data_IF_455698702844
#
_entry.id   IF_455698702844
#
_cell.length_a   1.000
_cell.length_b   1.000
_cell.length_c   1.000
_cell.angle_alpha   90.00
_cell.angle_beta   90.00
_cell.angle_gamma   90.00
#
_symmetry.space_group_name_H-M   'P 1'
#
loop_
_entity.id
_entity.type
_entity.pdbx_description
1 polymer ?
#
# COMPACT_ATOMS: atom_id res chain seq x y z
N UNK A 1 8.65 -45.66 40.29
CA UNK A 1 8.43 -44.26 40.57
C UNK A 1 8.68 -42.90 39.03
N UNK A 2 7.87 -42.91 38.06
CA UNK A 2 8.64 -42.08 37.09
C UNK A 2 7.84 -40.68 37.01
N UNK A 3 8.31 -39.82 38.11
CA UNK A 3 7.66 -38.35 38.35
C UNK A 3 7.62 -37.92 36.44
N UNK A 4 6.61 -37.85 36.13
CA UNK A 4 6.35 -36.88 34.55
C UNK A 4 6.31 -35.89 35.03
N UNK A 5 7.06 -35.42 34.12
CA UNK A 5 7.74 -33.30 33.89
C UNK A 5 6.34 -33.49 33.47
N UNK A 6 5.61 -32.03 33.81
CA UNK A 6 4.43 -31.50 32.95
C UNK A 6 4.87 -30.74 32.09
N UNK A 7 4.38 -31.49 31.03
CA UNK A 7 4.57 -31.02 29.34
C UNK A 7 4.01 -29.53 29.74
N UNK A 8 5.41 -28.63 29.47
CA UNK A 8 4.47 -26.97 29.36
C UNK A 8 3.53 -26.80 28.48
N UNK A 9 2.14 -26.46 28.59
CA UNK A 9 1.33 -26.60 27.57
C UNK A 9 1.36 -24.73 27.32
N UNK A 10 1.22 -24.83 25.91
CA UNK A 10 1.12 -23.11 25.18
C UNK A 10 -0.12 -22.46 26.20
N UNK A 11 -1.00 -23.23 26.79
CA UNK A 11 -2.37 -22.48 27.50
C UNK A 11 -1.98 -21.99 28.79
N UNK A 12 -0.98 -22.74 29.63
CA UNK A 12 -0.61 -22.78 30.80
C UNK A 12 0.51 -21.67 30.95
N UNK A 13 0.81 -21.07 29.99
CA UNK A 13 1.75 -19.71 29.99
C UNK A 13 0.60 -18.44 30.09
N UNK A 14 1.80 -17.21 31.01
CA UNK A 14 0.81 -15.58 30.61
C UNK A 14 0.67 -15.78 29.83
N UNK A 15 -0.68 -15.12 29.51
CA UNK A 15 -1.17 -14.06 28.34
C UNK A 15 0.14 -13.09 27.46
N UNK A 16 0.86 -12.40 28.03
CA UNK A 16 1.98 -11.70 27.62
C UNK A 16 2.98 -12.86 26.61
N UNK A 17 3.34 -14.08 27.01
CA UNK A 17 4.20 -14.88 26.54
C UNK A 17 3.53 -15.39 25.00
N UNK A 18 2.27 -16.30 25.53
CA UNK A 18 1.06 -15.85 24.23
C UNK A 18 1.19 -15.24 23.28
N UNK A 19 0.91 -13.98 23.94
CA UNK A 19 1.14 -12.78 22.83
C UNK A 19 2.14 -12.45 22.05
N UNK A 20 3.56 -12.81 22.57
CA UNK A 20 4.50 -12.65 21.68
C UNK A 20 4.91 -14.51 21.05
N UNK A 21 4.75 -15.41 21.10
CA UNK A 21 4.65 -16.57 20.31
C UNK A 21 3.71 -16.63 19.12
N UNK A 22 2.16 -15.56 19.54
CA UNK A 22 1.52 -15.40 18.41
C UNK A 22 2.42 -14.25 17.37
N UNK A 23 2.99 -13.65 17.94
CA UNK A 23 3.38 -12.61 16.66
C UNK A 23 4.69 -13.35 16.31
N UNK A 24 5.47 -14.26 16.53
CA UNK A 24 6.11 -15.23 15.48
C UNK A 24 5.76 -15.65 14.97
N UNK A 25 4.20 -16.30 14.91
CA UNK A 25 3.41 -17.41 13.94
C UNK A 25 2.75 -16.58 13.13
N UNK A 26 1.96 -15.57 13.35
CA UNK A 26 1.67 -14.30 12.53
C UNK A 26 1.83 -13.40 11.76
N UNK A 27 2.77 -13.92 10.44
CA UNK A 27 3.85 -12.51 10.17
C UNK A 27 3.13 -11.41 9.85
N UNK A 28 3.23 -10.42 10.35
CA UNK A 28 3.88 -9.24 10.26
C UNK A 28 4.31 -8.00 9.81
N UNK A 29 4.98 -8.81 8.91
CA UNK A 29 5.94 -8.31 8.11
C UNK A 29 5.13 -7.16 7.28
N UNK A 30 5.68 -5.84 7.09
CA UNK A 30 5.16 -5.04 5.99
C UNK A 30 4.81 -5.61 4.46
N UNK A 31 5.87 -6.01 4.26
CA UNK A 31 5.58 -6.64 2.65
C UNK A 31 5.13 -8.90 3.27
N UNK A 32 4.08 -9.07 3.84
CA UNK A 32 3.26 -9.95 3.67
C UNK A 32 2.93 -10.37 2.61
N UNK A 33 2.56 -10.85 2.07
CA UNK A 33 1.31 -11.21 0.73
C UNK A 33 2.72 -10.83 -0.50
N UNK A 34 3.90 -10.50 0.28
CA UNK A 34 4.78 -10.08 -1.32
C UNK A 34 5.75 -11.20 -0.67
N UNK A 35 6.76 -11.65 -2.06
CA UNK A 35 8.11 -12.23 -1.81
C UNK A 35 9.37 -11.69 -2.64
N UNK A 36 10.43 -12.06 -2.33
CA UNK A 36 11.44 -11.66 -3.35
C UNK A 36 11.02 -12.95 -4.20
N UNK A 37 11.59 -12.63 -5.39
CA UNK A 37 11.98 -14.09 -6.73
C UNK A 37 13.25 -14.71 -6.28
N UNK A 38 13.27 -15.56 -5.71
CA UNK A 38 14.06 -16.91 -5.61
C UNK A 38 15.36 -17.16 -6.82
N UNK A 39 14.33 -17.16 -7.53
CA UNK A 39 15.11 -17.47 -9.38
C UNK A 39 14.02 -16.22 -9.88
N UNK A 40 15.27 -15.54 -10.94
CA UNK A 40 14.32 -14.80 -12.05
C UNK A 40 13.00 -15.37 -12.44
N UNK A 41 11.63 -14.74 -11.99
CA UNK A 41 10.48 -15.67 -12.49
C UNK A 41 10.86 -15.05 -13.86
N UNK A 42 10.70 -16.24 -14.07
CA UNK A 42 10.12 -16.48 -15.89
C UNK A 42 8.57 -16.63 -16.00
N UNK A 43 8.22 -15.31 -15.70
CA UNK A 43 6.73 -14.45 -15.69
C UNK A 43 6.53 -14.51 -17.12
N UNK A 44 6.71 -16.06 -17.83
CA UNK A 44 6.53 -16.00 -19.46
C UNK A 44 7.66 -14.78 -20.54
N UNK A 45 7.79 -15.26 -21.64
CA UNK A 45 8.87 -15.01 -22.40
C UNK A 45 8.64 -13.34 -22.51
N UNK A 46 7.49 -12.66 -22.48
CA UNK A 46 8.20 -11.13 -22.59
C UNK A 46 7.48 -10.09 -21.53
N UNK A 47 7.18 -10.40 -20.36
CA UNK A 47 7.56 -9.69 -19.62
C UNK A 47 9.33 -10.56 -18.86
N UNK A 48 9.66 -8.71 -18.43
CA UNK A 48 10.94 -8.61 -17.92
C UNK A 48 11.79 -9.90 -17.09
N UNK A 49 12.14 -10.79 -17.92
CA UNK A 49 12.53 -12.02 -17.32
C UNK A 49 14.02 -11.87 -16.28
N UNK A 50 14.32 -10.71 -15.71
CA UNK A 50 15.21 -10.71 -14.98
C UNK A 50 14.57 -9.74 -13.33
N UNK A 51 13.02 -9.32 -13.66
CA UNK A 51 12.43 -8.61 -12.41
C UNK A 51 13.30 -9.02 -11.36
N UNK A 52 14.11 -7.58 -10.73
CA UNK A 52 14.38 -8.12 -9.10
C UNK A 52 13.50 -6.77 -8.55
N UNK A 53 12.57 -7.50 -7.55
CA UNK A 53 12.02 -6.59 -6.50
C UNK A 53 10.52 -7.36 -5.94
N UNK A 54 10.28 -6.82 -5.14
CA UNK A 54 8.92 -7.22 -4.67
C UNK A 54 8.01 -8.01 -5.65
N UNK A 55 7.50 -8.99 -5.61
CA UNK A 55 6.27 -9.67 -6.37
C UNK A 55 4.92 -10.26 -5.56
N UNK A 56 3.52 -10.60 -6.29
CA UNK A 56 2.60 -11.45 -5.85
C UNK A 56 3.11 -12.45 -5.43
N UNK A 57 2.91 -12.69 -3.78
CA UNK A 57 2.96 -14.17 -3.26
C UNK A 57 1.62 -14.76 -3.57
N UNK A 58 1.55 -15.40 -4.95
CA UNK A 58 0.40 -16.58 -5.35
C UNK A 58 -0.28 -16.99 -4.22
N UNK A 59 0.93 -17.55 -3.44
CA UNK A 59 0.65 -18.93 -2.62
C UNK A 59 0.00 -17.98 -1.15
N UNK A 60 -0.06 -16.61 -0.81
CA UNK A 60 -0.81 -16.16 0.15
C UNK A 60 -1.83 -16.48 0.41
N UNK A 61 -2.21 -16.80 1.62
CA UNK A 61 -3.17 -16.69 2.01
C UNK A 61 -3.80 -15.82 3.16
N UNK A 62 -4.40 -15.02 3.72
CA UNK A 62 -4.77 -14.29 4.82
C UNK A 62 -5.39 -15.23 5.55
N UNK A 63 -6.35 -16.27 5.19
CA UNK A 63 -7.24 -17.39 5.35
C UNK A 63 -6.25 -18.39 6.67
N UNK A 64 -5.14 -18.54 5.60
CA UNK A 64 -4.02 -19.72 5.84
C UNK A 64 -3.06 -18.92 7.44
N UNK A 65 -3.01 -17.93 7.30
CA UNK A 65 -2.48 -17.14 8.45
C UNK A 65 -3.46 -17.09 9.70
N UNK A 66 -4.54 -16.87 9.45
CA UNK A 66 -5.63 -17.00 10.82
C UNK A 66 -5.71 -18.06 11.14
N UNK A 67 -5.55 -19.20 10.88
CA UNK A 67 -5.93 -20.53 10.80
C UNK A 67 -5.31 -20.89 12.46
N UNK A 68 -4.38 -20.55 12.61
CA UNK A 68 -4.16 -20.51 14.16
C UNK A 68 -5.18 -20.21 15.26
N UNK A 69 -6.27 -19.31 14.57
CA UNK A 69 -6.85 -19.24 15.81
C UNK A 69 -8.40 -20.14 15.88
N UNK A 70 -8.21 -21.45 14.70
CA UNK A 70 -8.90 -22.21 14.70
C UNK A 70 -8.05 -23.49 15.60
N UNK A 71 -7.34 -23.68 16.39
CA UNK A 71 -6.79 -24.54 16.68
C UNK A 71 -7.37 -24.49 18.48
N UNK A 72 -7.99 -23.79 19.13
CA UNK A 72 -8.81 -23.96 20.33
C UNK A 72 -9.59 -22.75 20.70
N UNK A 73 -10.64 -23.10 21.42
CA UNK A 73 -11.45 -20.95 21.62
C UNK A 73 -10.51 -20.54 22.59
N UNK A 74 -9.51 -20.92 23.66
CA UNK A 74 -9.17 -19.92 24.41
C UNK A 74 -8.52 -18.72 23.33
N UNK A 75 -7.71 -19.53 22.32
CA UNK A 75 -6.91 -18.73 21.48
C UNK A 75 -7.60 -17.81 20.68
N UNK A 76 -8.49 -18.36 19.95
CA UNK A 76 -9.47 -17.78 19.21
C UNK A 76 -10.54 -16.14 20.27
N UNK A 77 -10.47 -16.55 21.25
CA UNK A 77 -11.07 -15.30 22.16
C UNK A 77 -10.17 -14.54 22.59
N UNK A 78 -8.72 -14.68 22.23
CA UNK A 78 -7.60 -13.73 23.19
C UNK A 78 -6.91 -12.85 22.14
N UNK A 79 -7.04 -13.70 20.83
CA UNK A 79 -6.31 -13.11 19.64
C UNK A 79 -6.87 -12.77 18.35
N UNK A 80 -7.80 -12.90 18.51
CA UNK A 80 -8.69 -12.56 16.85
C UNK A 80 -8.58 -10.90 16.62
N UNK A 81 -8.42 -10.54 17.92
CA UNK A 81 -7.77 -8.78 17.12
C UNK A 81 -6.87 -8.75 17.14
N UNK A 82 -5.54 -8.96 17.74
CA UNK A 82 -4.56 -8.85 17.33
C UNK A 82 -4.01 -9.84 16.00
N UNK A 83 -4.44 -11.04 15.64
CA UNK A 83 -4.19 -11.79 14.55
C UNK A 83 -4.43 -10.78 13.04
N UNK A 84 -5.99 -10.34 13.38
CA UNK A 84 -6.83 -9.73 12.45
C UNK A 84 -5.72 -8.23 12.22
N UNK A 85 -5.16 -7.49 13.12
CA UNK A 85 -4.65 -6.00 12.61
C UNK A 85 -3.04 -6.51 11.94
N UNK A 86 -2.39 -7.94 12.54
CA UNK A 86 -1.37 -8.31 11.77
C UNK A 86 -1.66 -8.49 10.56
N UNK A 87 -2.65 -9.32 9.81
CA UNK A 87 -2.59 -10.01 8.93
C UNK A 87 -3.42 -8.83 7.66
N UNK A 88 -2.30 -9.45 6.26
CA UNK A 88 -2.45 -8.88 5.24
C UNK A 88 -3.60 -9.00 4.56
N UNK A 89 -4.71 -8.35 3.85
CA UNK A 89 -5.89 -8.66 3.24
C UNK A 89 -6.00 -8.33 2.23
N UNK A 90 -5.09 -9.48 1.52
CA UNK A 90 -5.13 -9.02 -0.31
C UNK A 90 -6.51 -9.09 -0.97
N UNK A 91 -6.74 -8.46 -1.61
CA UNK A 91 -8.08 -8.71 -2.31
C UNK A 91 -7.31 -8.15 -3.95
N UNK A 92 -8.25 -9.64 -4.56
CA UNK A 92 -7.46 -9.68 -5.61
C UNK A 92 -8.39 -9.66 -7.21
N UNK A 93 -9.74 -9.02 -6.51
CA UNK A 93 -10.87 -8.92 -7.77
C UNK A 93 -10.77 -7.37 -8.30
N UNK A 94 -10.27 -8.00 -9.57
CA UNK A 94 -9.74 -6.66 -10.64
C UNK A 94 -11.06 -5.66 -10.92
N UNK A 95 -12.24 -6.35 -11.01
CA UNK A 95 -13.18 -5.87 -11.46
C UNK A 95 -13.98 -4.94 -10.71
N UNK A 96 -13.96 -5.04 -8.81
CA UNK A 96 -14.96 -4.68 -8.18
C UNK A 96 -14.39 -4.19 -6.81
N UNK A 97 -12.99 -3.92 -7.22
CA UNK A 97 -12.23 -2.87 -5.50
C UNK A 97 -13.51 -1.70 -5.63
N UNK A 98 -14.30 -1.61 -4.34
CA UNK A 98 -15.56 -0.61 -4.58
C UNK A 98 -15.57 -0.94 -2.39
N UNK A 99 -15.55 0.36 -1.99
CA UNK A 99 -15.60 0.34 -0.83
C UNK A 99 -17.13 -0.30 -0.16
N UNK A 100 -17.88 -0.64 -1.32
CA UNK A 100 -19.06 -1.83 -0.56
C UNK A 100 -18.02 -3.29 -0.26
N UNK A 101 -16.89 -3.32 -0.02
CA UNK A 101 -16.97 -4.49 0.58
C UNK A 101 -16.11 -4.56 1.95
N UNK A 102 -16.29 -2.91 2.08
CA UNK A 102 -15.81 -2.80 3.81
C UNK A 102 -17.13 -2.28 4.25
N UNK A 103 -18.49 -2.05 3.54
CA UNK A 103 -19.54 -1.56 3.98
C UNK A 103 -20.34 -2.80 4.67
N UNK A 104 -20.05 -3.86 4.14
CA UNK A 104 -20.19 -5.21 4.47
C UNK A 104 -19.94 -5.93 5.80
N UNK A 105 -18.78 -5.44 6.46
CA UNK A 105 -18.16 -5.42 7.55
C UNK A 105 -18.38 -4.97 8.56
N UNK A 106 -18.53 -5.73 9.94
CA UNK A 106 -19.30 -5.47 11.16
C UNK A 106 -18.37 -4.30 11.50
N UNK A 107 -18.57 -3.56 12.55
CA UNK A 107 -17.64 -2.52 13.57
C UNK A 107 -16.64 -2.73 14.03
N UNK A 108 -16.77 -4.15 14.21
CA UNK A 108 -15.77 -4.60 15.22
C UNK A 108 -14.90 -5.17 13.83
N UNK A 109 -14.71 -5.61 13.30
CA UNK A 109 -13.87 -6.29 11.94
C UNK A 109 -13.31 -5.21 11.34
N UNK A 110 -14.05 -4.37 11.16
CA UNK A 110 -13.59 -2.95 10.34
C UNK A 110 -12.36 -1.85 11.70
N UNK A 111 -12.70 -2.12 12.43
CA UNK A 111 -11.76 -1.48 14.18
C UNK A 111 -10.40 -2.60 14.04
N UNK A 112 -10.71 -3.89 13.26
CA UNK A 112 -9.21 -4.68 13.77
C UNK A 112 -8.82 -4.61 12.56
N UNK A 113 -9.39 -4.19 11.30
CA UNK A 113 -8.83 -4.37 9.86
C UNK A 113 -7.46 -3.33 10.11
N UNK A 114 -6.19 -3.31 9.41
CA UNK A 114 -5.84 -2.72 9.56
C UNK A 114 -4.32 -2.55 8.06
N UNK A 115 -4.66 -3.62 7.86
CA UNK A 115 -3.46 -4.09 6.89
C UNK A 115 -4.11 -4.58 5.43
N UNK A 116 -4.54 -3.86 4.22
CA UNK A 116 -5.26 -4.18 3.28
C UNK A 116 -4.27 -3.98 2.09
N UNK A 117 -3.96 -4.98 1.29
CA UNK A 117 -3.57 -5.18 -0.24
C UNK A 117 -4.28 -5.28 -1.16
N UNK A 118 -4.32 -4.44 -2.40
CA UNK A 118 -5.15 -4.70 -3.22
C UNK A 118 -4.35 -4.85 -4.57
N UNK A 119 -4.66 -6.39 -5.11
CA UNK A 119 -3.99 -6.58 -6.65
C UNK A 119 -4.56 -5.68 -7.56
N UNK A 120 -3.98 -4.50 -8.25
CA UNK A 120 -4.81 -3.83 -9.25
C UNK A 120 -3.86 -3.47 -10.37
N UNK A 121 -4.80 -3.61 -12.02
CA UNK A 121 -4.51 -3.56 -13.16
C UNK A 121 -3.95 -2.45 -13.85
N UNK A 122 -2.24 -2.13 -14.00
CA UNK A 122 -1.60 -0.93 -14.61
C UNK A 122 -3.12 -0.08 -15.39
N UNK A 123 -3.52 -0.72 -16.18
CA UNK A 123 -4.17 0.50 -17.24
C UNK A 123 -5.92 0.71 -16.62
N UNK A 124 -6.51 0.58 -14.67
CA UNK A 124 -7.29 0.46 -14.32
C UNK A 124 -7.21 1.77 -12.99
N UNK A 125 -5.72 2.12 -13.47
CA UNK A 125 -5.54 3.04 -12.28
C UNK A 125 -6.45 4.45 -12.30
N UNK A 126 -6.84 4.74 -13.76
CA UNK A 126 -8.23 5.96 -14.02
C UNK A 126 -9.23 5.51 -12.89
N UNK A 127 -9.70 4.56 -12.86
CA UNK A 127 -10.55 3.95 -11.74
C UNK A 127 -10.09 4.35 -10.08
N UNK A 128 -9.37 4.58 -10.02
CA UNK A 128 -8.97 5.34 -8.64
C UNK A 128 -10.20 6.87 -8.36
N UNK A 129 -9.86 7.64 -9.64
CA UNK A 129 -10.77 8.52 -9.56
C UNK A 129 -12.48 8.36 -8.69
N UNK A 130 -12.58 7.74 -9.27
CA UNK A 130 -14.24 6.82 -8.88
C UNK A 130 -14.16 5.99 -7.18
N UNK A 131 -13.03 6.26 -6.65
CA UNK A 131 -12.92 6.04 -5.02
C UNK A 131 -12.94 7.59 -4.19
N UNK A 132 -13.80 7.75 -4.38
CA UNK A 132 -14.49 8.82 -3.36
C UNK A 132 -14.65 8.65 -2.25
N UNK A 133 -13.67 8.75 -1.29
CA UNK A 133 -13.67 7.54 0.15
C UNK A 133 -13.77 6.78 0.31
N UNK A 134 -13.48 5.62 -0.60
CA UNK A 134 -13.64 4.03 0.25
C UNK A 134 -12.86 4.25 1.64
N UNK A 135 -11.87 4.76 1.54
CA UNK A 135 -11.17 4.31 3.08
C UNK A 135 -11.59 4.99 4.50
N UNK A 136 -12.45 6.04 3.95
CA UNK A 136 -12.77 7.09 5.18
C UNK A 136 -13.87 6.08 5.62
N UNK A 137 -14.13 5.48 6.13
CA UNK A 137 -15.35 4.70 6.56
C UNK A 137 -15.07 4.93 8.12
N UNK A 138 -16.23 5.17 9.09
CA UNK A 138 -15.91 5.61 10.94
C UNK A 138 -15.33 4.40 11.17
N UNK A 139 -13.97 4.17 11.54
CA UNK A 139 -13.43 2.80 12.48
C UNK A 139 -12.78 2.09 11.39
N UNK A 140 -12.58 2.33 9.90
CA UNK A 140 -11.36 1.96 9.08
C UNK A 140 -10.14 2.92 9.19
N UNK A 141 -9.48 2.26 10.39
CA UNK A 141 -8.48 2.94 10.63
C UNK A 141 -7.01 1.99 9.78
N UNK A 142 -6.85 2.48 8.78
CA UNK A 142 -5.45 1.67 7.95
C UNK A 142 -4.32 1.82 8.17
N UNK A 143 -2.80 1.34 9.25
CA UNK A 143 -1.78 1.12 9.10
C UNK A 143 -0.82 1.21 7.74
N UNK A 144 -1.30 0.14 6.87
CA UNK A 144 -0.81 -0.02 5.23
C UNK A 144 -1.91 -0.25 4.25
N UNK A 145 -1.78 0.73 3.47
CA UNK A 145 -2.71 0.89 2.16
C UNK A 145 -1.95 0.16 1.09
N UNK A 146 -1.73 -0.93 0.41
CA UNK A 146 -0.57 -1.35 -0.68
C UNK A 146 -1.51 -1.67 -1.76
N UNK A 147 -0.73 -0.68 -2.72
CA UNK A 147 -1.70 -1.04 -4.37
C UNK A 147 -0.29 -2.16 -5.07
N UNK A 148 -0.59 -3.37 -5.30
CA UNK A 148 0.29 -4.51 -6.28
C UNK A 148 -0.23 -4.37 -7.52
N UNK A 149 0.36 -3.26 -8.22
CA UNK A 149 0.05 -3.88 -9.68
C UNK A 149 0.54 -5.18 -10.37
N UNK A 150 -0.88 -5.28 -11.44
CA UNK A 150 -0.19 -7.01 -11.59
C UNK A 150 -0.32 -6.40 -13.21
N UNK A 151 0.82 -6.96 -13.71
CA UNK A 151 0.85 -7.01 -15.35
C UNK A 151 -0.18 -7.48 -16.00
N UNK A 152 -0.31 -6.64 -16.93
CA UNK A 152 -1.61 -7.16 -17.94
C UNK A 152 -1.16 -8.43 -18.69
N UNK A 153 -1.63 -9.34 -18.34
CA UNK A 153 -1.84 -10.36 -19.06
C UNK A 153 -2.87 -10.27 -20.56
N UNK A 154 -2.26 -10.21 -21.21
CA UNK A 154 -2.52 -10.73 -22.64
C UNK A 154 -4.17 -9.91 -23.63
N UNK A 155 -4.54 -9.23 -22.74
CA UNK A 155 -5.77 -8.52 -23.02
C UNK A 155 -5.43 -7.09 -24.21
N UNK A 156 -4.56 -6.64 -24.17
CA UNK A 156 -3.68 -5.66 -25.27
C UNK A 156 -3.38 -6.09 -26.06
N UNK A 157 -4.19 -6.81 -27.11
CA UNK A 157 -3.95 -6.46 -28.71
C UNK A 157 -3.11 -5.30 -28.85
N UNK A 158 -2.10 -5.61 -29.10
CA UNK A 158 -0.89 -4.54 -29.49
C UNK A 158 0.46 -3.95 -28.24
N UNK A 159 0.39 -4.50 -27.69
CA UNK A 159 1.40 -4.75 -26.57
C UNK A 159 2.04 -3.72 -26.05
N UNK A 160 1.52 -2.37 -25.94
CA UNK A 160 1.91 -0.93 -25.45
C UNK A 160 0.98 0.08 -25.07
N UNK A 161 0.73 -0.70 -23.55
CA UNK A 161 0.66 0.52 -22.55
C UNK A 161 0.99 2.00 -23.33
N UNK A 162 -0.01 3.12 -23.90
CA UNK A 162 0.71 4.37 -24.43
C UNK A 162 1.33 4.61 -22.95
N UNK A 163 2.32 6.10 -23.14
CA UNK A 163 2.66 6.49 -22.34
C UNK A 163 1.09 7.60 -21.48
N UNK A 164 0.49 8.15 -22.72
CA UNK A 164 -0.92 8.10 -22.20
C UNK A 164 -2.47 7.81 -20.50
N UNK A 165 -1.20 6.44 -20.35
CA UNK A 165 -2.36 5.91 -19.46
C UNK A 165 -1.86 6.11 -18.21
N UNK A 166 -0.28 6.18 -18.04
CA UNK A 166 0.50 6.75 -16.88
C UNK A 166 0.21 7.80 -16.30
N UNK A 167 -0.08 9.20 -17.51
CA UNK A 167 -0.15 9.93 -17.31
C UNK A 167 -1.31 10.54 -16.76
N UNK A 168 -2.52 10.12 -17.14
CA UNK A 168 -3.97 10.27 -16.74
C UNK A 168 -3.95 9.49 -15.42
N UNK A 169 -3.58 8.39 -15.51
CA UNK A 169 -3.37 7.81 -14.12
C UNK A 169 -2.89 8.63 -12.90
N UNK A 170 -1.58 9.41 -12.73
CA UNK A 170 -0.95 10.47 -12.39
C UNK A 170 -1.69 11.24 -11.37
N UNK A 171 -2.68 11.88 -12.25
CA UNK A 171 -3.58 12.64 -11.80
C UNK A 171 -4.62 11.88 -10.54
N UNK A 172 -4.98 10.68 -10.99
CA UNK A 172 -5.87 9.86 -10.54
C UNK A 172 -5.66 9.52 -9.01
N UNK A 173 -4.09 8.95 -9.17
CA UNK A 173 -3.19 8.43 -7.77
C UNK A 173 -3.71 10.03 -7.17
N UNK A 174 -2.88 11.06 -7.43
CA UNK A 174 -2.55 12.41 -6.74
C UNK A 174 -4.16 12.89 -6.02
N UNK A 175 -5.10 12.89 -6.54
CA UNK A 175 -6.38 12.80 -6.54
C UNK A 175 -7.00 11.70 -4.91
N UNK A 176 -6.31 10.54 -5.40
CA UNK A 176 -6.77 9.99 -4.21
C UNK A 176 -5.92 10.13 -3.45
N UNK A 177 -4.68 10.18 -3.07
CA UNK A 177 -4.01 10.75 -2.16
C UNK A 177 -4.21 11.88 -1.33
N UNK A 178 -4.55 13.13 -2.16
CA UNK A 178 -5.45 14.51 -0.94
C UNK A 178 -6.99 14.06 -0.06
N UNK A 179 -7.22 12.82 -0.81
CA UNK A 179 -8.82 12.59 -0.03
C UNK A 179 -8.37 11.19 0.72
N UNK A 180 -7.59 10.82 0.97
CA UNK A 180 -7.47 9.49 1.63
C UNK A 180 -7.32 10.12 3.19
N UNK A 181 -8.33 9.62 3.74
CA UNK A 181 -8.32 9.30 5.80
C UNK A 181 -7.94 8.85 6.35
N UNK A 182 -7.45 8.86 7.34
CA UNK A 182 -7.41 7.49 8.35
C UNK A 182 -6.59 6.11 7.76
N UNK A 183 -5.47 6.62 7.00
CA UNK A 183 -4.21 5.51 6.13
C UNK A 183 -3.10 5.41 6.78
N UNK A 184 -2.19 5.15 7.42
CA UNK A 184 -0.69 6.05 8.04
C UNK A 184 0.00 5.88 6.87
N UNK A 185 0.38 4.17 6.25
CA UNK A 185 0.84 4.67 5.22
C UNK A 185 0.27 4.07 3.88
N UNK A 186 0.51 4.25 2.40
CA UNK A 186 -0.12 4.00 1.35
C UNK A 186 1.45 4.00 0.40
N UNK A 187 1.53 2.55 0.26
CA UNK A 187 2.37 1.58 -1.09
C UNK A 187 1.79 1.49 -2.09
N UNK A 188 3.01 1.65 -3.47
CA UNK A 188 2.81 0.59 -4.35
C UNK A 188 3.62 0.20 -4.68
N UNK A 189 3.40 -1.02 -5.54
CA UNK A 189 4.61 -2.23 -5.72
C UNK A 189 4.23 -2.26 -7.35
N UNK A 190 5.55 -2.79 -7.85
CA UNK A 190 5.64 -2.50 -9.79
C UNK A 190 5.29 -3.77 -9.47
N UNK A 191 5.91 -5.41 -8.82
CA UNK A 191 5.36 -6.52 -9.28
C UNK A 191 5.24 -6.84 -10.86
N UNK A 192 6.27 -6.42 -11.15
CA UNK A 192 6.49 -6.95 -12.55
C UNK A 192 5.67 -6.56 -13.30
N UNK A 193 5.26 -5.27 -13.54
CA UNK A 193 3.44 -4.64 -14.27
C UNK A 193 4.55 -3.80 -15.32
N UNK A 194 5.55 -3.10 -15.24
CA UNK A 194 6.43 -2.10 -15.54
C UNK A 194 7.95 -2.54 -16.51
N UNK A 195 8.47 -1.73 -16.92
CA UNK A 195 10.22 -1.38 -16.93
C UNK A 195 10.43 -0.83 -15.84
N UNK A 196 11.77 -0.94 -15.17
CA UNK A 196 11.86 -0.29 -14.14
C UNK A 196 12.09 1.12 -14.34
N UNK A 197 12.70 1.83 -15.13
CA UNK A 197 12.69 2.94 -15.30
C UNK A 197 11.25 3.59 -15.67
N UNK A 198 10.32 2.65 -16.44
CA UNK A 198 9.37 3.56 -16.44
C UNK A 198 8.15 3.88 -14.87
N UNK A 199 8.24 3.00 -14.28
CA UNK A 199 7.93 2.84 -12.86
C UNK A 199 8.76 4.44 -12.02
N UNK A 200 9.95 4.76 -12.08
CA UNK A 200 11.03 5.41 -11.49
C UNK A 200 10.03 6.74 -12.31
N UNK A 201 10.37 6.87 -13.44
CA UNK A 201 9.96 7.96 -14.03
C UNK A 201 8.06 8.02 -13.62
N UNK A 202 7.38 7.30 -13.65
CA UNK A 202 6.28 7.60 -13.15
C UNK A 202 5.97 8.01 -11.78
N UNK A 203 6.96 7.69 -10.91
CA UNK A 203 6.86 8.30 -9.73
C UNK A 203 7.26 9.52 -9.43
N UNK A 204 8.54 9.69 -10.39
CA UNK A 204 8.95 11.40 -10.36
C UNK A 204 7.45 12.10 -10.86
N UNK A 205 7.09 11.62 -11.78
CA UNK A 205 5.54 12.76 -11.95
C UNK A 205 4.33 12.38 -11.09
N UNK A 206 3.94 11.42 -10.21
CA UNK A 206 3.34 11.57 -9.24
C UNK A 206 3.98 12.59 -7.95
N UNK A 207 5.47 12.78 -7.61
CA UNK A 207 5.43 13.68 -6.71
C UNK A 207 5.90 15.15 -7.47
N UNK A 208 5.74 15.09 -8.30
CA UNK A 208 6.07 16.30 -9.29
C UNK A 208 4.60 17.07 -9.36
N UNK A 209 3.49 16.30 -9.49
CA UNK A 209 2.05 16.48 -9.58
C UNK A 209 1.64 17.33 -7.75
N UNK A 210 2.33 15.93 -7.34
CA UNK A 210 1.35 16.54 -6.01
C UNK A 210 2.05 17.64 -5.24
N UNK A 211 3.23 18.40 -5.43
CA UNK A 211 3.74 19.65 -5.79
C UNK A 211 3.27 20.80 -6.34
N UNK A 212 2.83 20.43 -7.58
CA UNK A 212 2.12 21.62 -8.57
C UNK A 212 0.51 21.17 -7.78
N UNK A 213 -0.20 20.51 -7.47
CA UNK A 213 -1.52 20.58 -6.64
C UNK A 213 -1.85 21.23 -5.68
N UNK A 214 -0.52 20.78 -4.67
CA UNK A 214 -0.89 21.74 -3.17
C UNK A 214 -0.65 22.93 -3.30
N UNK A 215 0.51 23.54 -4.27
CA UNK A 215 0.25 24.82 -4.69
C UNK A 215 -0.96 25.78 -5.53
N UNK A 216 -1.34 25.08 -6.27
CA UNK A 216 -2.67 25.18 -7.03
C UNK A 216 -3.89 25.34 -5.72
N UNK A 217 -4.18 24.30 -5.03
CA UNK A 217 -4.95 24.36 -4.42
C UNK A 217 -4.81 25.36 -2.91
N UNK A 218 -3.69 25.96 -2.80
CA UNK A 218 -3.22 26.79 -1.57
C UNK A 218 -3.27 28.00 -1.83
N UNK A 219 -3.39 28.07 -3.28
CA UNK A 219 -3.12 30.13 -4.05
C UNK A 219 -3.92 29.76 -4.84
N UNK A 220 -3.83 29.11 -5.87
CA UNK A 220 -4.53 29.80 -7.70
C UNK A 220 -5.95 29.10 -7.57
N UNK A 221 -6.81 28.39 -6.91
CA UNK A 221 -7.76 27.85 -7.12
C UNK A 221 -8.94 28.93 -6.66
N UNK A 222 -10.21 28.38 -7.39
CA UNK A 222 -10.92 29.72 -7.04
C UNK A 222 -11.50 30.10 -5.77
N UNK A 223 -11.42 28.90 -4.54
CA UNK A 223 -11.88 28.70 -3.39
C UNK A 223 -10.99 28.59 -2.54
N UNK A 224 -9.50 28.77 -2.85
CA UNK A 224 -8.21 28.79 -2.19
C UNK A 224 -8.41 29.05 -0.75
N UNK A 225 -8.02 28.85 0.54
CA UNK A 225 -7.06 27.73 0.23
C UNK A 225 -7.72 26.48 0.39
N UNK A 226 -7.68 25.79 -0.34
CA UNK A 226 -7.84 24.08 -0.25
C UNK A 226 -7.08 23.34 0.18
N UNK A 227 -6.87 23.14 1.33
CA UNK A 227 -5.96 21.65 2.35
C UNK A 227 -6.38 20.85 2.29
N UNK A 228 -5.27 20.29 1.94
CA UNK A 228 -5.83 18.37 2.57
C UNK A 228 -5.78 18.04 3.59
N UNK A 229 -6.03 16.88 4.19
CA UNK A 229 -6.28 16.43 5.39
C UNK A 229 -5.35 15.88 5.62
N UNK A 230 -4.46 15.23 4.87
CA UNK A 230 -3.39 14.42 4.95
C UNK A 230 -2.23 14.73 4.09
N UNK A 231 -0.78 15.79 4.56
CA UNK A 231 0.23 15.91 4.09
C UNK A 231 0.95 14.45 3.95
N UNK A 232 1.70 14.07 2.31
CA UNK A 232 2.21 12.90 2.30
C UNK A 232 3.73 12.90 2.11
N UNK A 233 4.88 12.09 3.39
CA UNK A 233 6.41 12.40 2.86
C UNK A 233 6.16 10.63 2.23
N UNK A 234 7.59 10.79 1.43
CA UNK A 234 7.32 9.97 0.08
C UNK A 234 9.18 9.71 -0.12
N UNK A 235 9.01 7.67 -0.34
CA UNK A 235 10.25 7.25 -0.21
C UNK A 235 9.96 6.49 -1.48
N UNK A 236 11.02 6.31 -2.48
CA UNK A 236 11.00 4.85 -3.40
C UNK A 236 12.11 4.42 -3.20
N UNK A 237 11.69 3.33 -3.10
CA UNK A 237 12.70 1.49 -2.58
C UNK A 237 12.84 1.19 -4.05
N UNK A 238 14.25 1.46 -4.53
CA UNK A 238 14.94 0.60 -5.66
C UNK A 238 14.86 -0.57 -5.87
N UNK A 239 15.39 -1.24 -4.48
CA UNK A 239 15.33 -2.66 -3.83
C UNK A 239 13.84 -3.29 -3.89
N UNK A 240 13.57 -3.15 -3.49
CA UNK A 240 11.43 -3.52 -3.57
C UNK A 240 10.60 -3.26 -5.07
N UNK A 241 11.19 -2.13 -5.72
CA UNK A 241 10.74 -1.97 -6.80
C UNK A 241 9.82 -0.94 -6.70
N UNK A 242 9.41 -0.67 -5.39
CA UNK A 242 8.04 0.43 -4.69
C UNK A 242 8.07 1.68 -4.74
N UNK A 243 7.47 2.54 -4.45
CA UNK A 243 7.08 3.75 -3.37
C UNK A 243 6.33 3.59 -2.54
N UNK A 244 6.87 4.26 -1.17
CA UNK A 244 5.69 4.36 0.00
C UNK A 244 5.64 5.97 0.06
N UNK A 245 4.33 5.96 0.25
CA UNK A 245 3.91 7.87 1.22
C UNK A 245 3.40 7.73 2.76
N UNK A 246 4.06 7.72 3.62
CA UNK A 246 3.93 8.29 5.15
C UNK A 246 2.99 9.24 5.41
N UNK A 247 1.72 9.29 5.84
CA UNK A 247 0.91 9.97 6.33
C UNK A 247 2.03 11.18 7.05
N UNK A 248 1.31 12.34 7.10
CA UNK A 248 1.47 13.64 8.00
C UNK A 248 0.57 14.71 8.07
N UNK A 249 0.64 15.29 9.00
CA UNK A 249 -0.09 16.28 9.23
C UNK A 249 0.05 17.05 8.31
N UNK A 250 -1.31 18.12 7.91
CA UNK A 250 -0.93 18.73 6.55
C UNK A 250 -0.39 19.97 7.09
N UNK A 251 0.38 20.52 5.76
CA UNK A 251 1.02 22.15 6.29
C UNK A 251 0.36 23.09 6.34
N UNK A 252 0.83 23.83 7.43
CA UNK A 252 0.23 25.04 7.85
C UNK A 252 0.13 26.14 6.76
N UNK A 253 -1.26 27.12 7.17
CA UNK A 253 -1.05 27.78 5.39
C UNK A 253 -0.50 29.11 6.33
N UNK A 254 0.39 29.31 5.06
CA UNK A 254 1.64 30.64 5.02
C UNK A 254 0.79 31.34 4.15
N UNK A 255 1.99 32.69 4.13
CA UNK A 255 1.97 33.13 2.68
C UNK A 255 2.79 32.16 1.85
N UNK A 256 2.43 32.75 0.50
CA UNK A 256 3.39 31.94 -0.90
C UNK A 256 5.18 32.08 -0.60
N UNK A 257 5.50 33.44 -0.20
CA UNK A 257 6.48 33.50 -0.52
C UNK A 257 7.66 32.20 0.60
N UNK A 258 6.92 32.14 1.69
CA UNK A 258 7.24 31.04 3.08
C UNK A 258 6.94 29.86 2.40
N UNK A 259 6.14 29.35 1.89
CA UNK A 259 5.27 28.18 1.76
C UNK A 259 6.83 27.52 0.28
N UNK A 260 6.77 28.69 -0.43
CA UNK A 260 7.64 28.05 -1.55
C UNK A 260 9.05 28.17 -0.77
N UNK A 261 9.82 29.04 0.12
CA UNK A 261 10.82 28.07 0.93
C UNK A 261 10.88 26.88 1.45
N UNK A 262 9.41 26.43 2.06
CA UNK A 262 9.42 25.38 2.32
C UNK A 262 9.86 24.16 1.29
N UNK A 263 9.05 24.58 0.31
CA UNK A 263 8.86 23.11 -0.94
C UNK A 263 10.21 23.29 -1.66
N UNK A 264 10.87 24.52 -2.03
CA UNK A 264 12.05 24.23 -2.14
C UNK A 264 13.76 23.20 -2.13
N UNK A 265 13.34 23.08 -1.45
CA UNK A 265 14.23 21.62 -1.06
C UNK A 265 13.71 20.15 -1.49
N UNK A 266 12.67 20.12 -1.40
CA UNK A 266 11.69 19.19 -2.30
C UNK A 266 11.76 18.89 -3.51
N UNK A 267 11.85 20.23 -4.23
CA UNK A 267 11.46 20.35 -5.82
C UNK A 267 13.27 20.07 -5.85
N UNK A 268 13.74 20.71 -5.50
CA UNK A 268 15.46 20.54 -5.25
C UNK A 268 15.93 18.83 -5.57
N UNK A 269 15.52 18.50 -4.62
CA UNK A 269 15.49 16.79 -4.24
C UNK A 269 14.88 16.28 -5.33
N UNK A 270 13.83 16.43 -5.76
CA UNK A 270 13.08 15.62 -6.80
C UNK A 270 13.81 16.11 -8.08
N UNK A 271 14.45 17.13 -8.50
CA UNK A 271 15.38 17.18 -9.82
C UNK A 271 16.77 16.73 -9.97
N UNK A 272 17.43 16.69 -8.71
CA UNK A 272 18.80 15.94 -8.70
C UNK A 272 18.36 14.82 -8.69
N UNK A 273 17.28 13.69 -8.06
CA UNK A 273 16.95 12.48 -8.31
C UNK A 273 16.71 11.95 -9.92
N UNK A 274 16.08 12.89 -10.46
CA UNK A 274 15.58 12.67 -12.05
C UNK A 274 16.86 12.88 -12.98
N UNK A 275 17.95 13.64 -12.51
CA UNK A 275 19.08 13.96 -13.19
C UNK A 275 19.73 12.87 -12.99
N UNK A 276 20.02 12.40 -11.67
CA UNK A 276 20.89 11.18 -11.88
C UNK A 276 20.12 9.84 -11.91
N UNK A 277 18.97 9.48 -12.14
CA UNK A 277 18.00 8.50 -12.51
C UNK A 277 18.23 8.42 -14.17
N UNK A 278 18.14 9.84 -14.74
CA UNK A 278 18.67 9.49 -16.59
C UNK A 278 19.54 9.49 -17.13
N UNK A 279 21.10 9.53 -16.19
CA UNK A 279 22.23 9.06 -16.59
C UNK A 279 22.50 7.54 -16.41
#
# INVERSE_FOLDING_TARGET
MTIARPHACLLSLPIELRLQILECVIDGSPNAGLKYPKVCATVRPESNRNFQGLILDLGYSAAATLNVLLVCRQLRNEFTKAAFQRTVFVIRDPYYVNAKYFRNLQRVQLDSLRRVMIVFQAYRLSQLSSWRRPFNLEGLHLDNLTIALQSATQHTVGGVLSEDYLANSTRDVVGLLRQLGHVNSFKIVQNAAFTTQRFQAWWYQIIGLILKEDHYQRYDAPDAPQIETTWWDWHFDSAEKSFEFIARPAKPVVPEPDYMEMVAPLVASLMSAMEAGSS
#
